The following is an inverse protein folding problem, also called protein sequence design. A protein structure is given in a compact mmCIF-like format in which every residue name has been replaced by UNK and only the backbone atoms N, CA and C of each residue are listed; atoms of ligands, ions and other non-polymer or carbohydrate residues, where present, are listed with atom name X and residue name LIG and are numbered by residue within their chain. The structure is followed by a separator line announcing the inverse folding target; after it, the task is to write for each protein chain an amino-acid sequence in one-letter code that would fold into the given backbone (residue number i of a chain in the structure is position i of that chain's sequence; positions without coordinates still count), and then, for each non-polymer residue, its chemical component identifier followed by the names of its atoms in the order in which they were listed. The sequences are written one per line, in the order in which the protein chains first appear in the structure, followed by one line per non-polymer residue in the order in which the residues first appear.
data_IF_079268394842
#
_entry.id   IF_079268394842
#
_cell.length_a   1.000
_cell.length_b   1.000
_cell.length_c   1.000
_cell.angle_alpha   90.00
_cell.angle_beta   90.00
_cell.angle_gamma   90.00
#
_symmetry.space_group_name_H-M   'P 1'
#
loop_
_entity.id
_entity.type
_entity.pdbx_description
1 polymer ?
#
# COMPACT_ATOMS: atom_id res chain seq x y z
N UNK A 1 -12.59 5.48 15.71
CA UNK A 1 -11.48 5.14 14.29
C UNK A 1 -10.12 4.53 14.42
N UNK A 2 -9.63 3.95 13.77
CA UNK A 2 -8.45 3.28 13.66
C UNK A 2 -8.03 2.47 12.73
N UNK A 3 -6.42 3.33 12.29
CA UNK A 3 -5.75 2.85 11.24
C UNK A 3 -4.79 1.40 11.59
N UNK A 4 -5.06 0.79 10.92
CA UNK A 4 -4.35 -0.28 11.10
C UNK A 4 -3.46 -1.06 9.32
N UNK A 5 -2.52 -1.37 9.61
CA UNK A 5 -1.27 -1.58 8.19
C UNK A 5 -1.09 -3.36 8.45
N UNK A 6 -1.28 -3.56 7.03
CA UNK A 6 -0.73 -4.76 7.09
C UNK A 6 0.05 -4.95 5.27
N UNK A 7 0.91 -5.21 5.00
CA UNK A 7 1.71 -5.29 3.97
C UNK A 7 1.87 -6.85 3.45
N UNK A 8 2.19 -7.28 2.59
CA UNK A 8 2.60 -7.99 1.31
C UNK A 8 1.59 -9.32 1.46
N UNK A 9 0.04 -8.84 0.82
CA UNK A 9 -0.59 -9.97 0.39
C UNK A 9 -0.59 -11.28 0.00
N UNK A 10 0.02 -10.47 -1.00
CA UNK A 10 0.51 -11.41 -2.17
C UNK A 10 -0.79 -12.37 -2.68
N UNK A 11 -1.49 -11.45 -2.79
CA UNK A 11 -2.57 -12.14 -3.35
C UNK A 11 -2.75 -12.99 -4.72
N UNK A 12 -3.50 -14.06 -5.33
CA UNK A 12 -3.04 -14.76 -6.83
C UNK A 12 -4.52 -15.47 -7.13
N UNK A 13 -5.12 -14.94 -7.00
CA UNK A 13 -7.19 -15.68 -7.20
C UNK A 13 -6.99 -16.11 -8.43
N UNK A 14 -6.58 -15.16 -9.58
CA UNK A 14 -6.72 -15.12 -10.92
C UNK A 14 -5.70 -16.69 -11.47
N UNK A 15 -4.57 -16.57 -10.85
CA UNK A 15 -2.98 -17.42 -11.40
C UNK A 15 -2.88 -17.60 -9.89
N UNK A 16 -3.01 -18.54 -9.34
CA UNK A 16 -2.85 -19.13 -7.92
C UNK A 16 -1.23 -19.72 -7.93
N UNK A 17 -0.40 -18.94 -7.25
CA UNK A 17 1.10 -19.52 -6.75
C UNK A 17 1.03 -19.36 -5.64
N UNK A 18 1.84 -20.78 -5.02
CA UNK A 18 1.80 -21.59 -3.74
C UNK A 18 2.70 -20.68 -2.65
N UNK A 19 1.96 -19.88 -1.73
CA UNK A 19 2.85 -19.43 -0.83
C UNK A 19 3.51 -20.23 -0.08
N UNK A 20 3.24 -21.26 0.43
CA UNK A 20 3.59 -22.08 1.47
C UNK A 20 4.52 -22.55 1.07
N UNK A 21 5.72 -22.09 -0.06
CA UNK A 21 7.11 -22.55 -0.39
C UNK A 21 8.12 -21.75 0.76
N UNK A 22 7.53 -20.67 0.87
CA UNK A 22 8.05 -19.62 1.92
C UNK A 22 8.12 -20.28 3.45
N UNK A 23 7.06 -21.06 4.00
CA UNK A 23 7.06 -21.76 5.23
C UNK A 23 5.36 -22.18 5.20
N UNK A 24 5.01 -22.90 6.32
CA UNK A 24 3.62 -23.17 6.35
C UNK A 24 2.79 -22.20 7.39
N UNK A 25 3.16 -21.28 7.71
CA UNK A 25 2.48 -19.38 8.02
C UNK A 25 1.29 -19.25 6.89
N UNK A 26 2.19 -19.53 5.75
CA UNK A 26 1.60 -18.89 4.32
C UNK A 26 0.51 -20.09 3.99
N UNK A 27 0.21 -21.44 4.18
CA UNK A 27 -1.13 -21.94 4.22
C UNK A 27 -1.99 -21.31 4.28
N UNK A 28 -2.85 -21.24 3.33
CA UNK A 28 -4.64 -20.68 3.51
C UNK A 28 -3.97 -19.22 3.63
N UNK A 29 -3.14 -18.09 3.58
CA UNK A 29 -2.88 -16.73 4.26
C UNK A 29 -4.18 -16.26 3.67
N UNK A 30 -4.73 -16.14 2.87
CA UNK A 30 -5.67 -14.92 2.58
C UNK A 30 -6.99 -15.45 3.44
N UNK A 31 -7.15 -16.83 3.94
CA UNK A 31 -8.44 -17.13 4.56
C UNK A 31 -8.23 -16.52 5.74
N UNK A 32 -6.85 -16.92 6.87
CA UNK A 32 -6.45 -16.28 7.87
C UNK A 32 -6.37 -15.11 8.06
N UNK A 33 -6.09 -14.24 6.64
CA UNK A 33 -6.35 -12.58 6.42
C UNK A 33 -7.55 -12.20 6.89
N UNK A 34 -8.47 -12.87 6.60
CA UNK A 34 -9.77 -12.63 6.24
C UNK A 34 -10.46 -12.83 7.59
N UNK A 35 -10.22 -13.62 8.08
CA UNK A 35 -10.41 -13.83 9.30
C UNK A 35 -10.75 -13.12 10.70
N UNK A 36 -8.72 -12.38 10.94
CA UNK A 36 -8.27 -11.81 11.48
C UNK A 36 -9.18 -10.32 10.97
N UNK A 37 -9.06 -10.12 9.26
CA UNK A 37 -9.83 -8.67 8.91
C UNK A 37 -10.99 -8.74 10.09
N UNK A 38 -11.70 -9.40 9.32
CA UNK A 38 -13.48 -9.40 10.16
C UNK A 38 -13.39 -9.35 11.62
N UNK A 39 -12.38 -9.80 12.39
CA UNK A 39 -12.49 -9.60 13.49
C UNK A 39 -12.33 -8.55 14.07
N UNK A 40 -11.19 -8.03 13.87
CA UNK A 40 -10.72 -6.35 14.19
C UNK A 40 -11.18 -5.10 13.27
N UNK A 41 -10.93 -5.20 12.39
CA UNK A 41 -11.52 -4.01 11.31
C UNK A 41 -12.84 -3.84 11.52
N UNK A 42 -13.71 -2.47 11.77
CA UNK A 42 -14.82 -2.10 11.34
C UNK A 42 -14.86 -1.11 10.04
N UNK A 43 -16.38 -0.89 9.46
CA UNK A 43 -16.49 0.37 8.51
C UNK A 43 -15.93 1.12 8.22
N UNK A 44 -16.13 2.07 9.79
CA UNK A 44 -15.36 3.00 9.90
C UNK A 44 -13.90 3.26 9.69
N UNK A 45 -12.83 2.06 9.80
CA UNK A 45 -11.57 1.84 10.18
C UNK A 45 -11.04 2.22 8.69
N UNK A 46 -9.33 2.13 9.07
CA UNK A 46 -8.90 2.22 7.83
C UNK A 46 -7.72 1.53 7.64
N UNK A 47 -7.79 1.29 6.51
CA UNK A 47 -6.06 0.05 6.80
C UNK A 47 -5.23 0.06 5.20
N UNK A 48 -4.07 0.58 5.69
CA UNK A 48 -3.05 0.83 4.69
C UNK A 48 -2.35 0.04 4.64
N UNK A 49 -2.14 -0.45 2.92
CA UNK A 49 -1.86 -1.65 2.50
C UNK A 49 -0.17 -1.13 2.23
N UNK A 50 0.83 -1.38 3.03
CA UNK A 50 2.44 -0.51 2.12
C UNK A 50 2.73 -1.59 1.27
N UNK A 51 2.51 -2.26 0.23
CA UNK A 51 2.65 -2.74 -1.16
C UNK A 51 2.35 -4.22 -1.08
N UNK A 52 3.01 -5.05 -2.14
CA UNK A 52 2.93 -6.33 -2.28
C UNK A 52 1.42 -6.94 -2.68
N UNK A 53 1.18 -5.86 -2.58
CA UNK A 53 -0.85 -6.74 -2.51
C UNK A 53 -0.92 -7.87 -3.69
N UNK A 54 -0.89 -8.16 -4.48
CA UNK A 54 -1.19 -8.95 -5.50
C UNK A 54 0.25 -9.40 -6.65
N UNK A 55 -0.11 -10.99 -6.70
CA UNK A 55 0.98 -11.13 -8.17
C UNK A 55 0.52 -11.31 -9.84
N UNK A 56 -0.20 -10.26 -9.56
CA UNK A 56 -0.63 -10.21 -10.68
C UNK A 56 0.17 -9.40 -11.66
N UNK A 57 0.21 -9.35 -13.30
CA UNK A 57 1.20 -9.00 -14.12
C UNK A 57 0.71 -7.62 -14.98
N UNK A 58 -0.90 -7.45 -14.66
CA UNK A 58 -1.73 -6.57 -15.69
C UNK A 58 -2.67 -6.53 -14.75
N UNK A 59 -2.91 -5.10 -14.95
CA UNK A 59 -3.83 -4.43 -13.92
C UNK A 59 -5.50 -5.44 -13.96
N UNK A 60 -5.67 -5.57 -15.37
CA UNK A 60 -7.10 -6.33 -15.45
C UNK A 60 -6.94 -8.11 -15.01
N UNK A 61 -5.51 -8.46 -14.56
CA UNK A 61 -5.39 -9.60 -13.82
C UNK A 61 -6.00 -9.56 -12.13
N UNK A 62 -5.83 -8.05 -11.48
CA UNK A 62 -6.24 -8.40 -10.23
C UNK A 62 -7.41 -8.14 -9.93
N UNK A 63 -8.75 -8.46 -10.66
CA UNK A 63 -9.83 -8.04 -10.39
C UNK A 63 -10.40 -8.44 -9.17
N UNK A 64 -10.02 -10.38 -9.43
CA UNK A 64 -10.37 -11.05 -7.97
C UNK A 64 -10.01 -10.91 -6.47
N UNK A 65 -8.22 -10.67 -6.90
CA UNK A 65 -7.74 -9.60 -5.74
C UNK A 65 -8.23 -8.73 -5.51
N UNK A 66 -8.66 -7.56 -6.03
CA UNK A 66 -9.31 -6.17 -5.48
C UNK A 66 -10.96 -7.06 -5.40
N UNK A 67 -11.73 -7.62 -6.06
CA UNK A 67 -13.04 -8.14 -5.32
C UNK A 67 -12.78 -8.49 -3.63
N UNK A 68 -11.35 -9.56 -3.42
CA UNK A 68 -11.78 -9.85 -2.23
C UNK A 68 -11.85 -8.78 -1.03
N UNK A 69 -10.42 -7.59 -1.57
CA UNK A 69 -10.04 -7.12 -0.95
C UNK A 69 -11.14 -6.05 -0.48
N UNK A 70 -12.69 -5.66 -1.27
CA UNK A 70 -13.59 -4.61 -1.71
C UNK A 70 -14.44 -5.54 -0.80
N UNK A 71 -14.57 -6.90 -0.49
CA UNK A 71 -15.30 -7.45 0.16
C UNK A 71 -15.56 -7.57 1.70
N UNK A 72 -14.26 -6.93 2.03
CA UNK A 72 -13.42 -6.87 3.72
C UNK A 72 -13.99 -5.51 4.32
N UNK A 73 -14.39 -5.10 5.47
CA UNK A 73 -14.42 -4.04 5.91
C UNK A 73 -13.39 -2.73 6.19
N UNK A 74 -13.61 -1.74 6.32
CA UNK A 74 -13.15 -0.45 6.04
C UNK A 74 -12.74 0.04 5.10
N UNK A 75 -12.47 1.26 5.02
CA UNK A 75 -11.51 1.74 3.81
C UNK A 75 -10.16 1.37 3.61
N UNK A 76 -9.72 1.19 2.37
CA UNK A 76 -7.89 0.93 1.97
C UNK A 76 -7.16 1.65 1.13
N UNK A 77 -6.58 2.22 1.70
CA UNK A 77 -4.96 3.03 0.81
C UNK A 77 -4.06 1.77 0.28
N UNK A 78 -3.88 1.65 -0.74
CA UNK A 78 -2.64 0.79 -0.94
C UNK A 78 -1.33 1.82 -1.46
N UNK A 79 -0.47 1.58 -1.24
CA UNK A 79 0.79 1.62 -2.24
C UNK A 79 1.92 0.49 -2.93
N UNK A 80 2.03 0.99 -3.49
CA UNK A 80 3.33 0.29 -4.33
C UNK A 80 4.20 -0.37 -3.82
N UNK A 81 4.34 -2.11 -3.87
CA UNK A 81 5.41 -2.90 -3.54
C UNK A 81 6.40 -3.00 -4.56
N UNK A 82 7.40 -3.92 -4.30
CA UNK A 82 8.67 -4.19 -5.60
C UNK A 82 7.66 -5.59 -6.14
N UNK A 83 6.50 -5.76 -6.61
CA UNK A 83 6.21 -7.07 -6.97
C UNK A 83 4.38 -6.71 -7.55
N UNK A 84 4.21 -5.68 -7.60
CA UNK A 84 2.94 -4.58 -7.80
C UNK A 84 3.34 -4.32 -9.01
N UNK A 85 3.77 -5.37 -10.00
CA UNK A 85 3.98 -5.59 -11.86
C UNK A 85 2.89 -5.01 -12.12
N UNK A 86 1.43 -5.26 -12.02
CA UNK A 86 0.02 -4.69 -12.21
C UNK A 86 0.13 -2.95 -12.70
N UNK A 87 1.01 -2.64 -10.78
CA UNK A 87 0.72 -0.88 -10.68
C UNK A 87 0.80 0.11 -12.55
N UNK A 88 0.03 0.86 -12.75
CA UNK A 88 -0.15 1.47 -13.54
C UNK A 88 -0.12 3.13 -13.18
N UNK A 89 -1.08 3.68 -13.97
CA UNK A 89 -1.11 5.44 -13.65
C UNK A 89 -2.38 5.78 -12.67
N UNK A 90 -2.26 6.26 -11.64
CA UNK A 90 -3.36 6.48 -10.40
C UNK A 90 -4.49 6.30 -11.35
N UNK A 91 -4.77 7.16 -12.32
CA UNK A 91 -6.30 7.38 -13.33
C UNK A 91 -6.64 6.13 -13.65
N UNK A 92 -5.93 5.53 -14.42
CA UNK A 92 -6.32 4.17 -14.62
C UNK A 92 -6.95 3.29 -13.98
N UNK A 93 -5.92 3.41 -12.82
CA UNK A 93 -5.97 2.43 -11.33
C UNK A 93 -7.30 2.58 -10.47
N UNK A 94 -7.69 3.80 -10.88
CA UNK A 94 -9.28 4.73 -10.62
C UNK A 94 -9.57 4.55 -10.79
N UNK A 95 -10.17 4.43 -12.30
CA UNK A 95 -10.87 3.86 -13.50
C UNK A 95 -11.33 2.84 -13.37
N UNK A 96 -10.54 1.56 -13.55
CA UNK A 96 -10.45 0.34 -13.03
C UNK A 96 -11.71 -0.24 -11.68
N UNK A 97 -10.89 1.10 -11.11
CA UNK A 97 -11.62 0.41 -9.81
C UNK A 97 -13.41 0.60 -9.66
N UNK A 98 -13.91 2.05 -10.05
CA UNK A 98 -15.06 2.56 -10.70
C UNK A 98 -15.37 1.60 -11.72
N UNK A 99 -15.08 1.35 -12.47
CA UNK A 99 -15.91 0.50 -13.79
C UNK A 99 -16.10 -1.23 -13.01
N UNK A 100 -15.18 -1.33 -11.93
CA UNK A 100 -16.02 -2.80 -11.31
C UNK A 100 -16.57 -2.45 -10.01
N UNK A 101 -17.38 -1.12 -8.98
CA UNK A 101 -18.03 -0.94 -8.46
C UNK A 101 -16.83 -1.23 -7.14
N UNK A 102 -15.46 -1.07 -6.96
CA UNK A 102 -14.77 -1.22 -5.60
C UNK A 102 -15.11 0.41 -5.33
N UNK A 103 -15.58 0.57 -4.52
CA UNK A 103 -15.59 1.78 -3.57
C UNK A 103 -14.87 2.04 -2.35
N UNK A 104 -14.31 1.01 -1.72
CA UNK A 104 -14.19 1.31 -0.52
C UNK A 104 -12.30 1.17 -0.46
N UNK A 105 -11.62 1.31 -1.88
CA UNK A 105 -10.00 1.33 -2.13
C UNK A 105 -9.65 2.62 -2.31
N UNK A 106 -8.70 2.95 -2.94
CA UNK A 106 -7.91 3.65 -3.08
C UNK A 106 -6.65 3.70 -3.12
N UNK A 107 -5.35 4.35 -3.57
CA UNK A 107 -3.93 4.46 -3.74
C UNK A 107 -2.73 6.03 -2.95
N UNK A 108 -2.22 5.45 -2.68
CA UNK A 108 -1.09 6.48 -1.95
C UNK A 108 -0.28 6.61 -3.01
N UNK A 109 0.15 7.18 -4.11
CA UNK A 109 0.78 7.81 -5.42
C UNK A 109 1.25 8.88 -5.62
N UNK A 110 2.28 9.20 -4.39
CA UNK A 110 2.85 10.83 -4.47
C UNK A 110 1.41 12.03 -4.44
N UNK A 111 0.97 11.52 -3.23
CA UNK A 111 -0.75 12.64 -2.79
C UNK A 111 -0.12 11.84 -1.66
N UNK A 112 -1.52 12.89 -0.60
CA UNK A 112 -1.57 12.55 0.49
C UNK A 112 -3.07 12.60 0.97
N UNK A 113 -3.68 11.95 2.17
CA UNK A 113 -5.40 12.17 2.30
C UNK A 113 -4.96 12.44 3.80
N UNK A 114 -6.46 12.97 3.74
CA UNK A 114 -6.66 13.17 5.15
C UNK A 114 -7.46 12.05 5.98
N UNK A 115 -7.34 11.97 7.52
CA UNK A 115 -7.59 10.60 8.07
C UNK A 115 -7.92 11.72 9.52
N UNK A 116 -9.36 11.91 9.79
CA UNK A 116 -9.84 12.46 11.00
C UNK A 116 -8.37 13.92 11.24
N UNK A 117 -7.42 13.84 11.94
CA UNK A 117 -6.39 15.11 12.37
C UNK A 117 -5.36 14.47 11.56
N UNK A 118 -5.03 13.42 11.27
CA UNK A 118 -3.35 12.79 10.95
C UNK A 118 -3.96 12.88 8.99
N UNK A 119 -2.47 13.36 8.68
CA UNK A 119 -2.17 13.80 7.35
C UNK A 119 -1.46 12.16 6.69
N UNK A 120 -1.67 11.64 5.88
CA UNK A 120 -1.08 10.08 5.71
C UNK A 120 -1.11 10.64 4.03
N UNK A 121 0.37 10.03 4.02
CA UNK A 121 1.22 10.00 2.89
C UNK A 121 2.37 8.76 2.65
N UNK A 122 2.82 8.38 1.68
CA UNK A 122 3.44 7.28 1.97
C UNK A 122 4.66 7.37 0.19
N UNK A 123 5.89 6.10 -0.19
CA UNK A 123 6.30 6.28 -0.90
C UNK A 123 6.65 4.85 -1.28
N UNK A 124 6.77 4.03 -2.01
CA UNK A 124 7.76 2.71 -2.19
C UNK A 124 8.81 2.50 -1.38
N UNK A 125 9.39 3.81 -1.45
CA UNK A 125 11.23 3.45 -1.43
C UNK A 125 11.83 2.59 -1.89
N UNK A 126 13.14 2.15 -1.55
CA UNK A 126 13.81 1.84 -2.35
C UNK A 126 15.32 0.70 -1.69
N UNK A 127 15.34 -0.17 -1.79
CA UNK A 127 15.96 -1.05 -1.45
C UNK A 127 17.70 -0.57 -1.81
N UNK A 128 18.72 -0.37 -0.68
CA UNK A 128 20.02 -0.22 -0.56
C UNK A 128 21.40 -1.03 -1.51
N UNK A 129 20.88 -0.97 -2.30
CA UNK A 129 22.17 -1.42 -3.00
C UNK A 129 23.33 -0.67 -3.70
N UNK A 130 24.18 -0.73 -3.18
CA UNK A 130 25.42 -0.38 -3.91
C UNK A 130 25.84 0.24 -5.66
N UNK A 131 24.94 0.74 -5.79
CA UNK A 131 24.98 0.95 -7.31
C UNK A 131 24.69 2.58 -7.65
N UNK A 132 24.88 3.06 -8.26
CA UNK A 132 24.42 4.21 -9.03
C UNK A 132 22.93 4.46 -9.72
N UNK A 133 22.44 2.93 -9.74
CA UNK A 133 20.83 3.20 -10.22
C UNK A 133 20.09 3.21 -8.37
N UNK A 134 20.67 2.24 -7.95
CA UNK A 134 19.87 2.90 -6.33
C UNK A 134 19.91 3.43 -5.78
N UNK A 135 21.07 4.88 -6.14
CA UNK A 135 21.21 6.12 -5.48
C UNK A 135 20.12 7.28 -6.24
N UNK A 136 19.96 6.96 -7.78
CA UNK A 136 19.29 7.56 -8.21
C UNK A 136 17.68 7.25 -8.33
N UNK A 137 17.29 5.51 -7.50
CA UNK A 137 15.98 5.76 -7.16
C UNK A 137 15.97 6.22 -5.79
N UNK A 138 16.69 6.04 -5.09
CA UNK A 138 16.31 6.80 -3.26
C UNK A 138 16.38 8.11 -3.68
N UNK A 139 17.06 9.67 -4.30
CA UNK A 139 17.12 9.77 -4.89
C UNK A 139 15.34 10.58 -5.16
N UNK A 140 15.14 9.80 -5.94
CA UNK A 140 13.62 9.89 -7.03
C UNK A 140 12.79 9.67 -5.73
N UNK A 141 12.73 8.80 -4.48
CA UNK A 141 11.72 8.10 -4.68
C UNK A 141 11.44 9.90 -2.99
N UNK A 142 13.05 9.91 -2.84
CA UNK A 142 12.76 10.84 -1.45
C UNK A 142 11.84 12.40 -1.79
N UNK A 143 12.83 12.77 -3.52
CA UNK A 143 12.08 13.87 -3.87
C UNK A 143 10.20 13.83 -3.64
N UNK A 144 10.22 12.38 -4.41
CA UNK A 144 8.45 12.71 -4.45
C UNK A 144 7.48 12.65 -2.92
N UNK A 145 8.44 11.40 -1.94
CA UNK A 145 8.06 11.87 -0.79
C UNK A 145 7.46 13.32 -0.47
N UNK A 146 8.56 14.22 -0.40
CA UNK A 146 9.16 15.57 0.46
C UNK A 146 7.78 16.35 0.17
N UNK A 147 7.60 16.13 -1.82
CA UNK A 147 6.58 17.10 -2.64
C UNK A 147 4.98 16.39 -2.37
N UNK A 148 4.87 15.20 -1.66
CA UNK A 148 3.85 14.53 -1.33
C UNK A 148 2.97 14.89 0.06
N UNK A 149 4.17 15.23 1.43
CA UNK A 149 4.15 15.78 2.00
C UNK A 149 4.01 17.48 2.00
N UNK A 150 4.63 18.22 1.38
CA UNK A 150 4.48 19.72 0.86
C UNK A 150 3.46 19.82 0.43
N UNK A 151 2.65 19.31 -0.41
CA UNK A 151 1.35 19.33 -0.74
C UNK A 151 0.39 18.69 0.15
N UNK A 152 0.16 17.92 1.22
CA UNK A 152 -0.46 17.81 2.40
C UNK A 152 -0.47 18.80 2.76
N UNK A 153 0.64 19.21 3.34
CA UNK A 153 0.74 20.07 4.48
C UNK A 153 -0.02 21.34 4.07
N UNK A 154 0.02 21.55 2.35
CA UNK A 154 -0.94 23.06 2.44
C UNK A 154 -2.05 22.54 2.27
N UNK A 155 -2.66 21.75 1.55
CA UNK A 155 -4.09 21.46 1.17
C UNK A 155 -4.69 21.40 3.17
N UNK A 156 -4.44 20.61 3.83
CA UNK A 156 -4.64 20.46 5.43
C UNK A 156 -4.42 20.89 6.00
N UNK A 157 -3.34 21.76 6.26
CA UNK A 157 -2.61 22.64 6.92
C UNK A 157 -1.48 22.11 8.20
N UNK A 158 -0.79 22.73 8.93
CA UNK A 158 0.55 22.47 9.50
C UNK A 158 0.74 22.27 10.52
N UNK A 159 -0.48 22.05 11.39
CA UNK A 159 -0.96 21.70 12.69
C UNK A 159 -1.35 20.12 12.81
N UNK A 160 -1.41 19.39 11.35
CA UNK A 160 -1.40 17.67 11.30
C UNK A 160 -0.46 17.69 11.82
N UNK A 161 -0.62 15.83 12.57
CA UNK A 161 0.13 14.59 12.46
C UNK A 161 0.25 14.50 11.20
N UNK A 162 1.23 14.36 10.68
CA UNK A 162 1.55 13.14 9.48
C UNK A 162 2.35 11.51 9.87
N UNK A 163 1.31 10.78 9.13
CA UNK A 163 2.30 9.60 9.08
C UNK A 163 2.67 9.14 7.49
N UNK A 164 4.01 8.33 7.47
CA UNK A 164 4.63 8.07 6.22
C UNK A 164 4.75 6.85 6.52
N UNK A 165 3.86 5.77 5.29
CA UNK A 165 4.23 4.53 5.16
C UNK A 165 5.06 4.29 3.63
N UNK A 166 5.78 3.30 3.93
CA UNK A 166 7.03 2.73 3.37
C UNK A 166 6.69 1.07 2.83
N UNK A 167 6.78 0.97 1.63
CA UNK A 167 7.12 -0.79 1.47
C UNK A 167 8.72 -1.43 1.48
N UNK A 168 9.98 -0.19 1.08
CA UNK A 168 11.08 -0.74 1.60
C UNK A 168 11.27 0.42 2.56
N UNK A 169 12.20 -0.21 3.83
CA UNK A 169 12.52 0.45 5.48
C UNK A 169 13.23 1.62 5.07
N UNK A 170 13.35 2.50 6.04
CA UNK A 170 13.83 3.73 5.17
C UNK A 170 15.39 3.33 5.52
N UNK A 171 15.95 3.27 4.99
CA UNK A 171 17.73 3.05 5.19
C UNK A 171 18.69 3.25 6.06
N UNK A 172 18.32 4.43 6.54
CA UNK A 172 18.63 4.75 7.76
C UNK A 172 18.31 3.93 9.11
N UNK A 173 17.63 3.31 9.57
CA UNK A 173 17.22 2.00 10.33
C UNK A 173 19.13 1.67 10.52
N UNK A 174 19.94 2.00 10.23
CA UNK A 174 21.53 2.21 10.82
C UNK A 174 21.83 3.64 11.23
N UNK A 175 20.73 5.02 11.32
CA UNK A 175 20.97 5.83 11.91
C UNK A 175 19.91 6.18 13.19
N UNK A 176 19.11 5.40 13.46
CA UNK A 176 18.05 5.25 14.70
C UNK A 176 18.39 4.78 15.57
N UNK A 177 19.72 4.65 15.75
CA UNK A 177 21.37 4.49 16.53
C UNK A 177 21.40 6.07 17.19
N UNK A 178 20.06 6.63 17.27
CA UNK A 178 20.35 8.00 17.88
C UNK A 178 19.31 8.58 19.30
#
# INVERSE_FOLDING_TARGET
MSIYVIADLHLSFKEPKPMNIFGNNWTDHPEKIRKNWLEKVKEEDLVVLPGDFSWAMHLEDTYEDFKYLNSLPGKKLLLKGNHDYWWTTLKKMREFLKENGFSNIDFIYNNSYMYENTILTGTRGWAVLDSDNSKKMIKREDIRLKLAIEEGIKEYGTDKEIIVFMHYPPLILSLIHI
#
